data_IF_511108392115
#
_entry.id   IF_511108392115
#
_cell.length_a   1.000
_cell.length_b   1.000
_cell.length_c   1.000
_cell.angle_alpha   90.00
_cell.angle_beta   90.00
_cell.angle_gamma   90.00
#
_symmetry.space_group_name_H-M   'P 1'
#
loop_
_entity.id
_entity.type
_entity.pdbx_description
1 polymer ?
#
# COMPACT_ATOMS: atom_id res chain seq x y z
N UNK A 1 -17.66 -10.04 -20.17
CA UNK A 1 -15.81 -10.44 -20.24
C UNK A 1 -15.07 -9.36 -19.35
N UNK A 2 -14.83 -9.45 -17.70
CA UNK A 2 -14.49 -8.68 -16.54
C UNK A 2 -12.62 -8.84 -16.74
N UNK A 3 -12.58 -7.90 -18.04
CA UNK A 3 -10.76 -8.03 -18.15
C UNK A 3 -10.55 -7.59 -16.80
N UNK A 4 -9.42 -8.35 -15.52
CA UNK A 4 -8.88 -8.15 -14.32
C UNK A 4 -7.72 -7.64 -14.63
N UNK A 5 -7.60 -6.12 -14.20
CA UNK A 5 -6.38 -5.62 -15.32
C UNK A 5 -5.45 -6.20 -13.07
N UNK A 6 -4.40 -7.24 -13.72
CA UNK A 6 -3.54 -7.94 -12.49
C UNK A 6 -2.46 -6.83 -13.28
N UNK A 7 -1.79 -6.41 -12.12
CA UNK A 7 -0.84 -5.24 -12.50
C UNK A 7 0.45 -6.50 -12.36
N UNK A 8 0.76 -6.73 -12.97
CA UNK A 8 2.04 -7.80 -12.66
C UNK A 8 2.95 -7.79 -14.28
N UNK A 9 4.21 -7.27 -14.41
CA UNK A 9 5.09 -7.43 -15.68
C UNK A 9 5.64 -8.85 -15.77
N UNK A 10 5.08 -8.80 -16.99
CA UNK A 10 6.51 -9.95 -17.47
C UNK A 10 7.29 -9.65 -17.93
N UNK A 11 8.64 -10.09 -17.61
CA UNK A 11 10.12 -9.89 -18.36
C UNK A 11 9.94 -11.39 -19.14
N UNK A 12 10.56 -11.02 -20.30
CA UNK A 12 10.49 -11.76 -21.56
C UNK A 12 11.51 -12.25 -22.07
N UNK A 13 12.42 -13.00 -21.88
CA UNK A 13 14.16 -12.72 -22.48
C UNK A 13 13.47 -12.73 -24.07
N UNK A 14 14.63 -12.30 -25.13
CA UNK A 14 14.54 -11.93 -26.39
C UNK A 14 14.54 -13.11 -27.22
N UNK A 15 13.70 -13.45 -27.70
CA UNK A 15 13.29 -14.50 -28.63
C UNK A 15 12.73 -14.17 -29.59
N UNK A 16 13.79 -14.42 -31.01
CA UNK A 16 13.18 -13.57 -32.38
C UNK A 16 12.05 -14.60 -32.77
N UNK A 17 11.05 -14.49 -33.21
CA UNK A 17 10.16 -14.54 -33.97
C UNK A 17 8.94 -15.83 -33.31
N UNK A 18 8.82 -16.09 -32.02
CA UNK A 18 7.92 -17.36 -31.23
C UNK A 18 6.63 -16.18 -30.45
N UNK A 19 5.37 -17.28 -30.82
CA UNK A 19 4.16 -16.64 -30.47
C UNK A 19 4.51 -17.07 -28.76
N UNK A 20 3.95 -16.28 -28.06
CA UNK A 20 4.00 -16.98 -26.33
C UNK A 20 2.58 -16.60 -25.85
N UNK A 21 2.51 -18.00 -25.70
CA UNK A 21 1.43 -18.41 -25.21
C UNK A 21 1.32 -17.80 -23.02
N UNK A 22 0.08 -17.33 -23.25
CA UNK A 22 0.36 -16.89 -21.40
C UNK A 22 -1.10 -17.80 -21.21
N UNK A 23 -0.73 -18.86 -19.94
CA UNK A 23 -1.94 -19.69 -19.58
C UNK A 23 -2.04 -18.53 -17.99
N UNK A 24 -3.17 -18.08 -17.84
CA UNK A 24 -3.64 -17.51 -16.94
C UNK A 24 -4.72 -18.41 -16.17
N UNK A 25 -4.69 -19.01 -14.50
CA UNK A 25 -5.46 -20.11 -14.28
C UNK A 25 -6.12 -19.05 -12.98
N UNK A 26 -7.66 -19.06 -13.23
CA UNK A 26 -8.56 -18.35 -12.01
C UNK A 26 -9.66 -19.41 -11.89
N UNK A 27 -9.93 -19.89 -10.51
CA UNK A 27 -10.79 -20.33 -10.16
C UNK A 27 -11.00 -22.13 -10.81
N UNK A 28 -9.75 -22.45 -10.89
CA UNK A 28 -9.64 -23.86 -11.74
C UNK A 28 -10.03 -23.63 -13.15
N UNK A 29 -10.18 -22.40 -13.81
CA UNK A 29 -10.19 -22.78 -14.81
C UNK A 29 -9.24 -21.78 -15.89
N UNK A 30 -8.74 -22.66 -17.22
CA UNK A 30 -7.94 -22.16 -17.74
C UNK A 30 -7.97 -21.10 -18.54
N UNK A 31 -7.83 -20.07 -18.97
CA UNK A 31 -7.90 -18.93 -19.79
C UNK A 31 -6.60 -18.94 -20.78
N UNK A 32 -6.50 -19.40 -22.08
CA UNK A 32 -5.35 -19.26 -22.62
C UNK A 32 -5.24 -18.09 -23.39
N UNK A 33 -4.29 -16.84 -23.15
CA UNK A 33 -4.18 -15.70 -24.08
C UNK A 33 -2.94 -16.40 -24.97
N UNK A 34 -2.85 -15.76 -25.97
CA UNK A 34 -1.87 -15.65 -27.79
C UNK A 34 -1.41 -14.20 -27.42
N UNK A 35 -0.31 -14.41 -27.36
CA UNK A 35 0.54 -13.03 -27.12
C UNK A 35 1.10 -12.90 -28.26
N UNK A 36 1.01 -12.20 -29.73
CA UNK A 36 2.15 -11.67 -31.02
C UNK A 36 2.87 -11.05 -30.09
N UNK A 37 4.65 -11.43 -29.97
CA UNK A 37 5.54 -10.71 -29.58
C UNK A 37 5.88 -9.12 -30.69
N UNK A 38 5.65 -9.51 -31.83
CA UNK A 38 5.21 -8.12 -33.08
C UNK A 38 4.89 -7.06 -32.08
N UNK A 39 3.74 -7.36 -31.45
CA UNK A 39 3.25 -5.82 -30.58
C UNK A 39 3.65 -5.78 -29.41
N UNK A 40 4.58 -6.71 -28.48
CA UNK A 40 5.76 -6.30 -27.94
C UNK A 40 6.69 -5.13 -27.61
N UNK A 41 6.19 -4.06 -27.55
CA UNK A 41 6.88 -2.78 -27.18
C UNK A 41 8.26 -2.90 -26.98
N UNK A 42 9.52 -3.20 -27.12
CA UNK A 42 10.72 -2.66 -25.81
C UNK A 42 10.51 -1.19 -25.06
N UNK A 43 10.34 -1.51 -23.97
CA UNK A 43 10.79 -0.43 -23.13
C UNK A 43 11.87 0.56 -23.07
N UNK A 44 11.87 0.78 -24.25
CA UNK A 44 12.76 2.23 -24.14
C UNK A 44 11.87 3.62 -24.07
N UNK A 45 12.26 4.35 -23.24
CA UNK A 45 11.70 5.55 -22.85
C UNK A 45 10.98 6.86 -23.57
N UNK A 46 10.06 6.03 -24.68
CA UNK A 46 9.69 6.74 -25.92
C UNK A 46 8.23 7.34 -25.40
N UNK A 47 7.83 8.62 -25.90
CA UNK A 47 6.95 9.26 -25.92
C UNK A 47 5.75 8.58 -26.52
N UNK A 48 5.31 7.18 -26.56
CA UNK A 48 4.56 7.22 -27.31
C UNK A 48 3.28 8.43 -27.54
N UNK A 49 3.24 8.63 -29.07
CA UNK A 49 2.42 9.28 -29.66
C UNK A 49 1.62 8.34 -29.96
N UNK A 50 0.57 8.18 -29.49
CA UNK A 50 -0.70 7.80 -30.00
C UNK A 50 -1.04 8.50 -30.10
N UNK A 51 -1.87 9.08 -31.03
CA UNK A 51 -2.36 9.87 -31.24
C UNK A 51 -4.15 10.14 -30.56
N UNK A 52 -4.01 10.97 -30.15
CA UNK A 52 -5.43 11.81 -28.96
C UNK A 52 -6.57 10.88 -29.64
N UNK A 53 -7.01 10.96 -31.23
CA UNK A 53 -7.62 10.12 -31.47
C UNK A 53 -7.84 8.83 -31.13
N UNK A 54 -6.93 8.07 -31.86
CA UNK A 54 -6.44 6.57 -30.90
C UNK A 54 -7.18 6.06 -30.15
N UNK A 55 -6.12 6.96 -29.18
CA UNK A 55 -6.50 6.59 -27.69
C UNK A 55 -8.40 6.47 -27.36
N UNK A 56 -8.96 8.06 -28.03
CA UNK A 56 -10.44 8.37 -27.74
C UNK A 56 -11.49 7.06 -28.66
N UNK A 57 -10.77 6.80 -29.81
CA UNK A 57 -11.55 5.36 -30.58
C UNK A 57 -11.96 4.55 -29.44
N UNK A 58 -10.23 3.95 -28.79
CA UNK A 58 -10.34 2.66 -27.97
C UNK A 58 -10.67 2.96 -26.53
N UNK A 59 -11.24 4.33 -26.27
CA UNK A 59 -11.73 4.34 -25.33
C UNK A 59 -13.10 4.58 -25.29
N UNK A 60 -13.85 4.71 -26.42
CA UNK A 60 -15.34 4.56 -26.88
C UNK A 60 -15.77 3.29 -27.14
N UNK A 61 -14.93 2.64 -27.48
CA UNK A 61 -14.98 1.22 -27.85
C UNK A 61 -15.23 0.01 -26.61
N UNK A 62 -14.54 0.43 -25.96
CA UNK A 62 -14.75 0.10 -23.90
C UNK A 62 -15.30 0.08 -23.60
N UNK A 63 -15.58 1.47 -23.29
CA UNK A 63 -16.48 2.36 -22.24
C UNK A 63 -18.00 3.09 -22.79
N UNK A 64 -18.30 3.12 -24.06
CA UNK A 64 -19.34 3.40 -24.82
C UNK A 64 -19.30 5.03 -24.85
N UNK A 65 -19.96 5.76 -25.98
CA UNK A 65 -20.32 7.20 -26.44
C UNK A 65 -20.31 7.89 -25.69
N UNK A 66 -21.40 7.93 -24.20
CA UNK A 66 -21.72 8.67 -22.95
C UNK A 66 -20.57 8.93 -22.10
N UNK A 67 -19.65 8.14 -21.99
CA UNK A 67 -18.91 8.06 -21.22
C UNK A 67 -17.50 9.07 -21.91
N UNK A 68 -17.37 8.08 -23.01
CA UNK A 68 -16.06 9.04 -24.09
C UNK A 68 -16.36 10.78 -23.71
N UNK A 69 -17.55 11.17 -24.49
CA UNK A 69 -17.89 11.96 -24.28
C UNK A 69 -17.38 13.06 -23.04
N UNK A 70 -18.73 12.36 -21.71
CA UNK A 70 -18.13 12.96 -20.57
C UNK A 70 -16.51 13.12 -20.23
N UNK A 71 -15.82 12.45 -20.48
CA UNK A 71 -14.32 12.29 -20.50
C UNK A 71 -13.67 13.41 -21.43
N UNK A 72 -14.18 13.73 -22.49
CA UNK A 72 -13.61 14.94 -23.62
C UNK A 72 -13.81 16.24 -22.81
N UNK A 73 -15.46 16.34 -22.50
CA UNK A 73 -15.27 17.43 -21.99
C UNK A 73 -14.89 18.02 -20.71
N UNK A 74 -14.72 16.72 -19.52
CA UNK A 74 -14.02 17.37 -18.64
C UNK A 74 -12.64 17.52 -18.97
N UNK A 75 -11.50 17.21 -19.64
CA UNK A 75 -10.59 17.15 -20.53
C UNK A 75 -10.67 18.74 -21.01
N UNK A 76 -11.45 19.02 -21.97
CA UNK A 76 -11.75 20.49 -21.98
C UNK A 76 -12.24 21.51 -20.81
N UNK A 77 -12.96 20.83 -19.87
CA UNK A 77 -12.77 21.80 -18.86
C UNK A 77 -11.54 22.28 -17.76
N UNK A 78 -10.47 21.47 -18.48
CA UNK A 78 -9.22 21.51 -17.29
C UNK A 78 -9.56 20.76 -15.93
N UNK A 79 -10.19 20.16 -15.95
CA UNK A 79 -10.67 19.42 -14.68
C UNK A 79 -9.73 17.82 -14.41
N UNK A 80 -8.82 17.96 -13.88
CA UNK A 80 -8.24 16.88 -13.60
C UNK A 80 -8.79 15.60 -13.69
N UNK A 81 -8.64 14.57 -13.66
CA UNK A 81 -9.49 13.04 -13.44
C UNK A 81 -8.93 12.68 -12.04
N UNK A 82 -7.48 13.54 -11.16
CA UNK A 82 -7.49 13.48 -9.73
C UNK A 82 -7.98 13.87 -8.71
N UNK A 83 -8.86 13.37 -8.19
CA UNK A 83 -9.31 14.02 -6.67
C UNK A 83 -7.87 14.60 -6.04
N UNK A 84 -8.11 15.73 -5.90
CA UNK A 84 -6.89 16.39 -4.87
C UNK A 84 -6.81 15.31 -3.41
N UNK A 85 -6.00 15.59 -2.66
CA UNK A 85 -5.80 14.89 -1.48
C UNK A 85 -6.86 15.18 -0.50
N UNK A 86 -6.74 16.75 -0.92
CA UNK A 86 -8.01 17.44 0.65
C UNK A 86 -9.07 17.14 0.34
N UNK A 87 -9.22 17.07 -1.21
CA UNK A 87 -10.91 17.04 -1.57
C UNK A 87 -11.47 15.31 -1.19
N UNK A 88 -10.38 14.37 -1.10
CA UNK A 88 -10.36 12.98 -0.50
C UNK A 88 -10.59 13.14 0.92
N UNK A 89 -10.12 13.86 2.04
CA UNK A 89 -9.77 14.06 3.24
C UNK A 89 -11.45 14.68 3.20
N UNK A 90 -11.97 15.65 2.57
CA UNK A 90 -13.01 16.32 3.19
C UNK A 90 -14.43 15.84 2.71
N UNK A 91 -14.00 14.58 2.01
CA UNK A 91 -15.34 13.81 1.48
C UNK A 91 -15.23 12.55 2.25
N UNK A 92 -14.32 11.73 2.49
CA UNK A 92 -14.06 10.61 3.13
C UNK A 92 -13.50 10.43 4.61
N UNK A 93 -12.41 11.28 5.03
CA UNK A 93 -12.26 12.01 5.90
C UNK A 93 -12.83 11.62 7.37
N UNK A 94 -12.31 11.10 8.35
CA UNK A 94 -13.46 10.90 9.87
C UNK A 94 -13.67 12.44 10.52
N UNK A 95 -14.43 12.83 10.28
CA UNK A 95 -14.77 14.18 11.20
C UNK A 95 -14.31 14.56 12.82
N UNK A 96 -14.21 15.32 13.01
CA UNK A 96 -13.66 15.54 14.32
C UNK A 96 -14.77 14.58 15.77
N UNK A 97 -15.72 14.91 15.21
CA UNK A 97 -17.17 14.49 16.37
C UNK A 97 -17.36 13.18 16.41
N UNK A 98 -17.22 12.53 15.10
CA UNK A 98 -17.01 11.08 15.15
C UNK A 98 -15.95 10.33 16.15
N UNK A 99 -14.42 11.18 15.70
CA UNK A 99 -13.28 10.49 16.49
C UNK A 99 -12.98 11.31 18.01
N UNK A 100 -14.46 11.91 18.10
CA UNK A 100 -14.76 11.96 20.29
C UNK A 100 -15.42 11.38 20.19
N UNK A 101 -16.55 10.80 19.32
CA UNK A 101 -17.69 9.92 19.72
C UNK A 101 -16.70 8.00 19.87
N UNK A 102 -15.95 8.06 18.93
CA UNK A 102 -15.23 7.20 19.12
C UNK A 102 -14.36 6.57 20.26
N UNK A 103 -14.31 7.52 20.55
CA UNK A 103 -13.05 7.85 22.11
C UNK A 103 -13.40 7.58 23.46
N UNK A 104 -15.01 7.72 23.53
CA UNK A 104 -15.79 7.33 24.29
C UNK A 104 -16.57 6.11 24.59
N UNK A 105 -16.23 5.06 23.44
CA UNK A 105 -16.63 4.31 23.53
C UNK A 105 -15.70 3.18 23.92
N UNK A 106 -16.58 2.01 25.17
CA UNK A 106 -15.80 1.21 25.66
C UNK A 106 -16.78 0.26 25.38
N UNK A 107 -15.24 -0.78 24.80
CA UNK A 107 -15.06 -2.28 24.61
C UNK A 107 -14.96 -3.33 25.69
N UNK A 108 -15.87 -3.33 26.63
CA UNK A 108 -15.27 -4.16 27.97
C UNK A 108 -14.42 -5.41 27.51
N UNK A 109 -14.75 -5.93 26.41
CA UNK A 109 -14.13 -7.53 25.76
C UNK A 109 -13.01 -7.68 24.33
N UNK A 110 -13.09 -5.97 24.08
CA UNK A 110 -12.30 -5.35 23.10
C UNK A 110 -11.04 -6.59 22.89
N UNK A 111 -10.58 -6.99 21.47
CA UNK A 111 -9.58 -7.86 21.70
C UNK A 111 -7.99 -7.15 21.31
N UNK A 112 -6.89 -7.48 21.92
CA UNK A 112 -5.86 -6.34 21.49
C UNK A 112 -5.29 -6.87 20.14
N UNK A 113 -5.20 -5.42 19.77
CA UNK A 113 -4.13 -5.83 18.36
C UNK A 113 -2.58 -5.52 18.69
N UNK A 114 -1.89 -6.47 18.27
CA UNK A 114 -0.45 -6.67 18.76
C UNK A 114 0.21 -5.92 16.77
N UNK A 115 0.66 -4.55 17.06
CA UNK A 115 1.05 -3.56 15.83
C UNK A 115 2.43 -4.25 16.13
N UNK A 116 2.84 -5.22 14.47
CA UNK A 116 4.46 -5.97 14.15
C UNK A 116 4.91 -4.81 13.53
N UNK A 117 5.79 -3.81 14.13
CA UNK A 117 6.80 -2.97 12.97
C UNK A 117 8.23 -3.58 12.90
N UNK A 118 9.16 -3.68 11.87
CA UNK A 118 9.88 -3.59 11.82
C UNK A 118 11.14 -2.32 11.34
N UNK A 119 12.04 -2.22 12.00
CA UNK A 119 12.91 -1.03 11.56
C UNK A 119 14.23 -1.23 11.17
N UNK A 120 14.68 -0.69 9.89
CA UNK A 120 16.02 -0.40 9.97
C UNK A 120 16.09 0.63 8.85
N UNK A 121 17.52 1.59 9.93
CA UNK A 121 17.81 3.19 9.26
C UNK A 121 16.80 4.08 9.64
N UNK A 122 15.68 3.70 9.91
CA UNK A 122 14.62 4.78 10.35
C UNK A 122 14.82 6.21 10.49
N UNK A 123 14.81 6.88 9.58
CA UNK A 123 14.64 8.16 10.37
C UNK A 123 13.99 8.63 11.66
N UNK A 124 14.68 9.20 12.68
CA UNK A 124 13.91 9.66 14.23
C UNK A 124 12.67 10.35 14.11
N UNK A 125 12.40 10.80 12.73
CA UNK A 125 11.39 12.37 12.44
C UNK A 125 9.76 11.05 12.20
N UNK A 126 10.21 10.03 11.23
CA UNK A 126 9.02 9.11 10.87
C UNK A 126 9.15 7.90 11.91
N UNK A 127 9.92 7.43 12.39
CA UNK A 127 9.71 6.75 13.50
C UNK A 127 8.70 7.32 15.15
N UNK A 128 8.93 8.59 15.21
CA UNK A 128 7.79 10.00 16.24
C UNK A 128 6.58 9.99 15.87
N UNK A 129 6.26 9.98 14.55
CA UNK A 129 5.46 10.24 13.62
C UNK A 129 4.54 9.24 13.73
N UNK A 130 5.11 7.79 13.60
CA UNK A 130 4.29 6.62 13.32
C UNK A 130 3.53 6.25 15.13
N UNK A 131 4.90 6.21 16.21
CA UNK A 131 4.31 5.95 17.22
C UNK A 131 3.11 7.10 17.51
N UNK A 132 3.20 8.14 17.24
CA UNK A 132 2.31 9.25 17.48
C UNK A 132 0.79 9.05 16.87
N UNK A 133 0.95 8.56 15.66
CA UNK A 133 -0.46 8.04 15.12
C UNK A 133 -1.29 6.91 15.47
N UNK A 134 -0.13 6.09 15.74
CA UNK A 134 -0.26 4.45 16.84
C UNK A 134 -1.31 5.03 17.87
N UNK A 135 -0.86 6.03 19.24
CA UNK A 135 -1.47 6.89 20.34
C UNK A 135 -2.17 7.53 19.94
N UNK A 136 -2.52 7.85 18.95
CA UNK A 136 -3.69 8.64 18.60
C UNK A 136 -4.82 7.95 18.34
N UNK A 137 -4.91 6.76 17.93
CA UNK A 137 -6.19 5.89 17.40
C UNK A 137 -6.87 5.78 18.95
N UNK A 138 -8.49 6.02 18.54
CA UNK A 138 -9.45 6.26 19.03
C UNK A 138 -9.62 4.76 19.29
N UNK A 139 -9.07 3.76 19.12
CA UNK A 139 -9.48 2.46 19.86
C UNK A 139 -8.01 1.99 20.69
N UNK A 140 -7.75 1.68 22.03
CA UNK A 140 -6.95 1.53 23.06
C UNK A 140 -6.46 0.20 23.44
N UNK A 141 -7.40 -0.43 23.13
CA UNK A 141 -6.53 -2.24 23.37
C UNK A 141 -5.84 -2.58 22.42
N UNK A 142 -4.56 -2.06 22.25
CA UNK A 142 -3.25 -2.37 21.46
C UNK A 142 -2.28 -2.04 22.06
N UNK A 143 -1.25 -3.43 21.54
CA UNK A 143 0.43 -3.29 21.25
C UNK A 143 1.59 -2.72 20.84
N UNK A 144 2.26 -1.85 20.21
CA UNK A 144 3.00 -1.73 19.42
C UNK A 144 4.00 -2.61 19.69
N UNK A 145 5.01 -3.58 18.80
CA UNK A 145 6.05 -4.49 19.10
C UNK A 145 7.03 -3.72 18.10
N UNK A 146 8.31 -3.33 18.28
CA UNK A 146 9.19 -2.50 17.42
C UNK A 146 10.53 -3.37 17.45
N UNK A 147 10.70 -4.03 16.66
CA UNK A 147 12.15 -4.60 15.96
C UNK A 147 13.03 -4.35 15.52
N UNK A 148 14.55 -3.54 15.90
CA UNK A 148 15.28 -2.83 15.14
C UNK A 148 16.29 -3.26 14.65
N UNK A 149 16.18 -4.15 13.55
CA UNK A 149 17.35 -4.20 12.58
C UNK A 149 19.07 -3.55 12.40
N UNK A 150 18.48 -2.24 13.06
CA UNK A 150 20.01 -1.04 12.43
C UNK A 150 20.59 -0.96 13.07
N UNK A 151 21.50 -1.74 13.93
CA UNK A 151 22.16 -1.84 14.92
C UNK A 151 22.51 -1.12 15.75
N UNK A 152 23.72 -1.46 16.62
CA UNK A 152 23.84 0.01 17.97
C UNK A 152 23.91 0.99 17.34
N UNK A 153 25.14 0.91 16.51
CA UNK A 153 25.07 2.58 16.42
C UNK A 153 24.13 3.55 15.34
N UNK A 154 23.34 2.58 14.85
CA UNK A 154 22.30 3.53 14.22
C UNK A 154 20.77 3.20 14.72
N UNK A 155 21.06 2.20 16.46
CA UNK A 155 19.89 2.45 16.99
C UNK A 155 18.69 3.74 17.45
N UNK A 156 17.54 3.37 17.55
CA UNK A 156 16.87 4.28 17.50
C UNK A 156 15.90 4.22 19.35
N UNK A 157 16.74 3.16 20.30
CA UNK A 157 16.54 3.18 21.20
C UNK A 157 16.25 4.18 22.39
N UNK A 158 17.29 4.90 22.20
CA UNK A 158 17.24 6.56 23.26
C UNK A 158 16.08 7.10 22.63
N UNK A 159 15.33 6.96 21.49
CA UNK A 159 14.21 7.74 20.96
C UNK A 159 12.94 6.69 21.43
N UNK A 160 12.59 5.53 21.14
CA UNK A 160 12.23 4.71 21.31
C UNK A 160 11.94 4.40 23.27
N UNK A 161 13.19 4.44 24.10
CA UNK A 161 12.55 4.97 25.54
C UNK A 161 11.91 5.70 25.72
N UNK A 162 12.33 6.91 25.38
CA UNK A 162 10.93 8.17 25.89
C UNK A 162 9.95 7.70 25.68
N UNK A 163 9.30 7.12 24.87
CA UNK A 163 8.08 6.62 24.44
C UNK A 163 7.25 5.12 25.27
N UNK A 164 8.12 4.26 25.57
CA UNK A 164 8.02 3.10 26.77
C UNK A 164 8.09 3.75 28.19
N UNK A 165 9.01 4.65 28.74
CA UNK A 165 8.49 5.47 29.84
C UNK A 165 7.44 6.14 30.20
N UNK A 166 6.88 6.04 28.99
CA UNK A 166 5.42 6.96 29.29
C UNK A 166 4.45 5.88 29.26
N UNK A 167 4.26 5.18 28.05
CA UNK A 167 3.47 4.23 27.28
C UNK A 167 3.82 3.02 27.25
N UNK A 168 3.35 1.87 28.27
CA UNK A 168 3.70 0.86 28.51
C UNK A 168 3.18 -0.55 27.50
N UNK A 169 2.37 -0.03 26.64
CA UNK A 169 1.82 -0.29 25.64
C UNK A 169 3.22 -1.16 24.14
N UNK A 170 4.18 -0.19 24.47
CA UNK A 170 5.21 -0.05 23.71
C UNK A 170 6.09 -0.93 24.00
N UNK A 171 6.74 -1.71 23.11
CA UNK A 171 7.72 -2.62 23.34
C UNK A 171 9.05 -2.56 22.29
N UNK A 172 9.91 -2.78 22.49
CA UNK A 172 11.22 -2.73 21.80
C UNK A 172 12.27 -4.00 21.96
N UNK A 173 13.17 -4.48 20.71
CA UNK A 173 14.13 -5.06 20.83
C UNK A 173 15.06 -4.42 19.63
N UNK A 174 16.32 -4.49 20.54
CA UNK A 174 17.37 -4.19 19.20
C UNK A 174 18.00 -5.94 18.69
N UNK A 175 17.75 -5.76 17.52
CA UNK A 175 18.67 -6.94 16.95
C UNK A 175 20.42 -6.66 16.58
N UNK A 176 20.87 -7.65 16.71
CA UNK A 176 22.04 -7.85 16.44
C UNK A 176 22.40 -7.74 15.21
N UNK A 177 21.85 -8.11 14.09
CA UNK A 177 21.76 -7.69 12.95
C UNK A 177 20.79 -7.66 11.97
N UNK A 178 20.64 -6.88 10.97
CA UNK A 178 19.56 -7.07 9.54
C UNK A 178 19.24 -7.99 9.12
N UNK A 179 17.95 -9.05 9.54
CA UNK A 179 17.34 -9.81 8.90
C UNK A 179 16.48 -9.89 7.68
N UNK A 180 16.80 -8.42 6.83
CA UNK A 180 15.39 -7.78 6.05
C UNK A 180 14.45 -7.94 7.07
N UNK A 181 13.37 -7.32 6.08
CA UNK A 181 11.90 -7.02 6.72
C UNK A 181 10.99 -8.30 7.25
N UNK A 182 11.07 -9.43 6.26
CA UNK A 182 10.44 -10.69 6.94
C UNK A 182 11.28 -11.51 8.02
N UNK A 183 12.31 -11.20 8.67
CA UNK A 183 12.93 -11.37 9.74
C UNK A 183 12.87 -10.52 10.84
N UNK A 184 12.78 -9.41 10.84
CA UNK A 184 12.85 -8.16 11.54
C UNK A 184 11.45 -8.41 11.90
N UNK A 185 10.32 -8.71 10.66
CA UNK A 185 9.20 -8.59 11.28
C UNK A 185 8.50 -10.07 12.41
N UNK A 186 9.30 -11.17 11.82
CA UNK A 186 9.06 -12.08 12.93
C UNK A 186 9.74 -11.86 14.21
N UNK A 187 10.56 -11.19 14.34
CA UNK A 187 11.31 -10.44 15.87
C UNK A 187 10.08 -9.71 16.30
N UNK A 188 9.61 -8.82 15.75
CA UNK A 188 8.11 -7.83 16.31
C UNK A 188 7.29 -9.09 16.59
N UNK A 189 6.98 -9.90 15.96
CA UNK A 189 6.09 -10.72 16.55
C UNK A 189 6.05 -11.53 17.67
N UNK A 190 7.72 -11.86 17.77
CA UNK A 190 7.86 -12.67 19.30
C UNK A 190 7.81 -12.02 20.68
N UNK A 191 7.48 -10.68 20.10
CA UNK A 191 6.98 -9.86 21.24
C UNK A 191 5.29 -9.53 21.04
N UNK A 192 4.83 -10.31 20.59
CA UNK A 192 3.03 -9.93 20.50
C UNK A 192 2.66 -10.97 21.28
N UNK A 193 1.49 -10.27 22.12
CA UNK A 193 1.03 -10.62 22.92
C UNK A 193 -0.69 -11.09 22.84
N UNK A 194 -1.31 -9.59 21.70
CA UNK A 194 -2.37 -9.83 21.57
C UNK A 194 -3.04 -10.86 20.97
N UNK A 195 -4.48 -10.19 20.64
CA UNK A 195 -5.52 -11.47 20.34
C UNK A 195 -5.06 -11.55 18.41
N UNK A 196 -4.66 -10.36 17.61
CA UNK A 196 -4.59 -10.11 16.33
C UNK A 196 -3.19 -9.34 16.25
N UNK A 197 -2.88 -9.93 14.84
CA UNK A 197 -1.38 -9.03 14.32
C UNK A 197 -1.91 -8.13 13.38
N UNK A 198 -1.22 -7.13 13.67
CA UNK A 198 -1.66 -6.23 12.11
C UNK A 198 0.06 -5.17 12.14
#
# INVERSE_FOLDING_TARGET
>A
EETVKCGFEIYVPEQNGRKLSLHLYANEKENKYIVSLDKVRHGESGHDTVSLFQKGICYWKQYGVKRTIRKIIRKMQGKKDTVSYEDFLKKYGVKEEELARQRQEVFENGPCFSIAVPLYQTKEKYLREMIESVQAQTYTNWELCLADGSGREHSLQPVVGEYIAKDKRIKYCLLDSNEGIAGNTNEALKMADGDFVV
#
